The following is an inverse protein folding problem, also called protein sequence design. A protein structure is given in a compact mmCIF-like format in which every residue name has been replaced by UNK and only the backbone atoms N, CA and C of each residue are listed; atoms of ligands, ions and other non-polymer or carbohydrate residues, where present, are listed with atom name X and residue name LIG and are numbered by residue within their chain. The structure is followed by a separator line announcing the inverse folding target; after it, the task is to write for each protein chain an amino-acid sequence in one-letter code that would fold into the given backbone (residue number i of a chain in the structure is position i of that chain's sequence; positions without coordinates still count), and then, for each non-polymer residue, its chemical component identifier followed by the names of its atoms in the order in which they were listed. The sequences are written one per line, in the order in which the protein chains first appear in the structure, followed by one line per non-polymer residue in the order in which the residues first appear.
data_IF_019532709452
#
_entry.id   IF_019532709452
#
_cell.length_a   1.000
_cell.length_b   1.000
_cell.length_c   1.000
_cell.angle_alpha   90.00
_cell.angle_beta   90.00
_cell.angle_gamma   90.00
#
_symmetry.space_group_name_H-M   'P 1'
#
loop_
_entity.id
_entity.type
_entity.pdbx_description
1 polymer ?
#
# COMPACT_ATOMS: atom_id res chain seq x y z
N UNK A 1 -86.15 -22.14 -14.12
CA UNK A 1 -86.19 -19.98 -14.37
C UNK A 1 -85.35 -19.81 -13.34
N UNK A 2 -84.64 -18.64 -13.96
CA UNK A 2 -83.98 -17.47 -13.16
C UNK A 2 -83.43 -17.75 -12.36
N UNK A 3 -81.39 -17.84 -12.39
CA UNK A 3 -80.88 -16.97 -12.42
C UNK A 3 -80.81 -15.92 -11.06
N UNK A 4 -79.49 -15.67 -10.47
CA UNK A 4 -78.76 -14.94 -10.46
C UNK A 4 -77.57 -14.93 -9.33
N UNK A 5 -76.56 -14.84 -9.83
CA UNK A 5 -75.15 -13.82 -9.66
C UNK A 5 -75.17 -13.19 -8.59
N UNK A 6 -73.80 -13.79 -7.44
CA UNK A 6 -72.84 -12.27 -8.04
C UNK A 6 -71.44 -13.18 -7.39
N UNK A 7 -70.83 -13.11 -8.96
CA UNK A 7 -69.05 -13.26 -8.05
C UNK A 7 -68.65 -11.91 -7.51
N UNK A 8 -67.88 -12.23 -6.17
CA UNK A 8 -66.73 -10.88 -5.87
C UNK A 8 -65.51 -11.67 -5.57
N UNK A 9 -64.67 -11.39 -7.13
CA UNK A 9 -63.34 -11.19 -6.70
C UNK A 9 -62.42 -10.56 -5.73
N UNK A 10 -62.05 -10.92 -5.08
CA UNK A 10 -60.80 -10.52 -4.13
C UNK A 10 -59.80 -10.24 -4.92
N UNK A 11 -59.49 -9.67 -4.92
CA UNK A 11 -57.86 -9.09 -6.16
C UNK A 11 -57.29 -8.39 -4.73
N UNK A 12 -56.56 -9.09 -4.22
CA UNK A 12 -55.13 -9.34 -3.12
C UNK A 12 -54.36 -8.30 -4.48
N UNK A 13 -53.82 -6.89 -3.80
CA UNK A 13 -53.42 -5.88 -4.63
C UNK A 13 -51.78 -6.43 -3.73
N UNK A 14 -50.61 -7.36 -3.89
CA UNK A 14 -49.95 -7.10 -3.12
C UNK A 14 -48.67 -6.58 -3.41
N UNK A 15 -48.49 -4.94 -2.57
CA UNK A 15 -47.61 -3.80 -2.55
C UNK A 15 -46.33 -4.45 -2.15
N UNK A 16 -45.34 -4.78 -3.00
CA UNK A 16 -44.04 -5.20 -3.13
C UNK A 16 -43.21 -4.01 -3.22
N UNK A 17 -43.08 -3.68 -1.69
CA UNK A 17 -41.92 -2.54 -1.59
C UNK A 17 -40.54 -2.50 -2.01
N UNK A 18 -39.84 -2.63 -3.09
CA UNK A 18 -38.74 -2.98 -3.48
C UNK A 18 -38.01 -1.79 -2.88
N UNK A 19 -37.05 -2.00 -1.69
CA UNK A 19 -36.17 -1.22 -0.47
C UNK A 19 -34.84 -1.08 -2.04
N UNK A 20 -35.23 0.36 -2.58
CA UNK A 20 -33.95 0.54 -3.09
C UNK A 20 -32.70 0.36 -2.69
N UNK A 21 -32.24 -0.88 -3.21
CA UNK A 21 -30.56 -0.89 -2.21
C UNK A 21 -29.86 0.11 -2.95
N UNK A 22 -29.26 0.66 -2.11
CA UNK A 22 -28.32 1.73 -2.43
C UNK A 22 -27.13 1.64 -3.03
N UNK A 23 -26.88 1.85 -4.67
CA UNK A 23 -25.65 1.18 -5.17
C UNK A 23 -24.70 1.19 -4.42
N UNK A 24 -23.68 -0.10 -4.30
CA UNK A 24 -22.39 0.31 -3.25
C UNK A 24 -21.97 1.20 -4.09
N UNK A 25 -21.26 2.11 -3.31
CA UNK A 25 -20.14 3.39 -3.86
C UNK A 25 -19.28 2.87 -4.18
N UNK A 26 -18.96 3.14 -6.02
CA UNK A 26 -18.42 3.23 -6.78
C UNK A 26 -16.58 2.61 -6.41
N UNK A 27 -16.51 1.85 -6.37
CA UNK A 27 -14.98 1.33 -5.98
C UNK A 27 -13.52 2.32 -6.10
N UNK A 28 -13.32 3.37 -5.50
CA UNK A 28 -12.41 4.41 -5.89
C UNK A 28 -11.78 4.14 -7.20
N UNK A 29 -11.63 4.97 -8.15
CA UNK A 29 -10.72 4.66 -9.25
C UNK A 29 -9.12 5.11 -9.09
N UNK A 30 -8.52 3.74 -9.29
CA UNK A 30 -7.20 3.63 -9.21
C UNK A 30 -6.02 4.22 -9.83
N UNK A 31 -6.62 5.51 -9.91
CA UNK A 31 -5.22 6.44 -10.24
C UNK A 31 -5.00 7.76 -9.05
N UNK A 32 -5.14 7.21 -7.51
CA UNK A 32 -4.74 8.49 -6.91
C UNK A 32 -3.72 7.97 -6.90
N UNK A 33 -2.91 9.31 -6.87
CA UNK A 33 -0.77 9.59 -6.94
C UNK A 33 -0.42 8.71 -5.45
N UNK A 34 0.53 8.21 -5.62
CA UNK A 34 0.71 7.61 -4.24
C UNK A 34 0.92 8.67 -3.27
N UNK A 35 -0.24 8.41 -2.11
CA UNK A 35 -0.56 8.86 -1.12
C UNK A 35 1.26 9.53 -0.46
N UNK A 36 1.28 11.09 0.20
CA UNK A 36 2.26 11.48 0.73
C UNK A 36 2.46 10.39 1.56
N UNK A 37 1.74 10.05 2.48
CA UNK A 37 1.73 9.00 3.87
C UNK A 37 2.64 7.81 3.58
N UNK A 38 2.51 7.49 2.47
CA UNK A 38 3.69 6.33 2.07
C UNK A 38 4.68 6.53 1.96
N UNK A 39 5.13 8.15 2.01
CA UNK A 39 6.64 8.54 1.77
C UNK A 39 7.40 8.81 3.16
N UNK A 40 6.20 9.19 4.80
CA UNK A 40 6.32 9.26 5.59
C UNK A 40 6.99 7.73 6.45
N UNK A 41 6.64 6.59 5.66
CA UNK A 41 6.38 5.31 6.12
C UNK A 41 7.98 4.60 6.11
N UNK A 42 8.62 5.33 4.81
CA UNK A 42 10.21 4.83 4.17
C UNK A 42 10.73 6.19 3.76
N UNK A 43 12.04 6.26 3.91
CA UNK A 43 13.03 7.35 4.21
C UNK A 43 14.36 6.70 2.88
N UNK A 44 14.65 7.44 2.33
CA UNK A 44 16.22 6.70 1.55
C UNK A 44 17.21 6.71 3.09
N UNK A 45 17.54 5.30 2.45
CA UNK A 45 18.88 4.61 3.36
C UNK A 45 20.36 5.17 2.77
N UNK A 46 20.18 5.09 1.44
CA UNK A 46 21.24 5.87 0.61
C UNK A 46 20.76 6.82 -0.63
N UNK A 47 22.34 6.88 -1.48
CA UNK A 47 21.81 7.20 -2.74
C UNK A 47 21.43 6.19 -3.64
N UNK A 48 20.59 6.19 -4.58
CA UNK A 48 19.79 5.82 -5.73
C UNK A 48 21.15 4.80 -6.07
N UNK A 49 21.33 3.84 -5.92
CA UNK A 49 21.56 2.70 -6.80
C UNK A 49 21.54 2.32 -8.30
N UNK A 50 20.65 2.57 -8.57
CA UNK A 50 20.60 2.40 -10.04
C UNK A 50 19.23 3.57 -11.34
N UNK A 51 19.96 4.46 -11.71
CA UNK A 51 19.20 5.14 -12.69
C UNK A 51 19.03 4.50 -14.49
N UNK A 52 18.18 3.96 -14.26
CA UNK A 52 18.56 3.90 -16.56
C UNK A 52 18.47 5.54 -16.76
N UNK A 53 19.13 5.13 -18.21
CA UNK A 53 19.57 6.32 -19.35
C UNK A 53 19.38 5.59 -20.45
N UNK A 54 19.02 6.45 -21.23
CA UNK A 54 18.85 6.18 -22.81
C UNK A 54 17.75 4.64 -23.46
N UNK A 55 17.10 4.33 -23.76
CA UNK A 55 16.48 3.75 -24.32
C UNK A 55 15.66 2.65 -23.14
N UNK A 56 14.75 2.18 -23.15
CA UNK A 56 14.12 1.15 -22.07
C UNK A 56 12.87 0.55 -22.93
N UNK A 57 12.44 -0.65 -22.02
CA UNK A 57 11.50 -1.50 -22.79
C UNK A 57 9.89 -1.58 -21.17
N UNK A 58 9.11 -1.63 -21.41
CA UNK A 58 8.36 -2.30 -20.82
C UNK A 58 9.03 -3.20 -19.40
N UNK A 59 8.52 -2.65 -18.14
CA UNK A 59 9.26 -3.79 -17.26
C UNK A 59 10.80 -3.33 -16.52
N UNK A 60 11.14 -2.44 -17.42
CA UNK A 60 12.76 -1.63 -16.91
C UNK A 60 12.30 -0.74 -15.60
N UNK A 61 13.55 -0.97 -14.95
CA UNK A 61 13.30 0.05 -13.59
C UNK A 61 14.20 0.95 -14.20
N UNK A 62 12.93 2.44 -13.77
CA UNK A 62 13.98 3.67 -13.99
C UNK A 62 14.48 4.11 -12.54
N UNK A 63 14.26 3.51 -11.86
CA UNK A 63 14.83 3.84 -10.48
C UNK A 63 15.03 3.12 -9.64
N UNK A 64 16.44 2.83 -8.77
CA UNK A 64 16.33 1.86 -7.67
C UNK A 64 16.93 2.55 -6.47
N UNK A 65 16.20 2.56 -5.54
CA UNK A 65 16.46 3.69 -4.41
C UNK A 65 16.73 2.32 -2.79
N UNK A 66 17.79 2.66 -2.07
CA UNK A 66 17.86 1.98 -0.96
C UNK A 66 16.71 2.62 0.06
N UNK A 67 16.01 2.50 0.68
CA UNK A 67 15.11 2.70 1.91
C UNK A 67 15.32 2.05 3.05
N UNK A 68 14.74 2.47 4.18
CA UNK A 68 14.18 2.12 5.42
C UNK A 68 13.29 2.75 6.08
N UNK A 69 12.44 1.96 7.13
CA UNK A 69 11.11 2.40 7.51
C UNK A 69 11.94 3.74 8.23
N UNK A 70 10.73 4.84 8.40
CA UNK A 70 10.94 6.42 8.88
C UNK A 70 10.26 6.15 9.68
N UNK A 71 9.07 5.10 10.44
CA UNK A 71 8.74 5.03 11.68
C UNK A 71 9.09 4.05 12.55
N UNK A 72 9.61 3.72 13.69
CA UNK A 72 10.65 2.59 14.09
C UNK A 72 11.00 2.95 15.36
N UNK A 73 11.04 2.05 16.37
CA UNK A 73 10.97 1.70 17.95
C UNK A 73 10.73 0.21 18.37
N UNK A 74 11.23 0.09 19.73
CA UNK A 74 10.82 -0.93 20.13
C UNK A 74 9.69 -0.65 21.55
N UNK A 75 8.72 -2.27 22.20
CA UNK A 75 8.22 -2.51 22.34
C UNK A 75 8.00 -2.26 23.58
N UNK A 76 7.32 -1.31 24.89
CA UNK A 76 7.70 -1.18 25.92
C UNK A 76 6.90 -2.43 26.87
N UNK A 77 5.86 -3.35 26.61
CA UNK A 77 5.20 -3.98 27.26
C UNK A 77 4.48 -5.40 26.41
N UNK A 78 5.09 -6.31 26.53
CA UNK A 78 4.01 -7.81 25.54
C UNK A 78 2.72 -7.26 25.66
N UNK A 79 2.35 -7.62 24.00
CA UNK A 79 1.19 -7.14 23.04
C UNK A 79 1.04 -8.51 22.20
N UNK A 80 -0.13 -8.52 22.18
CA UNK A 80 -0.98 -9.67 21.43
C UNK A 80 -1.30 -8.98 20.75
N UNK A 81 -0.86 -9.93 18.97
CA UNK A 81 -1.23 -9.86 17.51
C UNK A 81 -2.61 -10.85 17.16
N UNK A 82 -3.84 -9.71 17.27
CA UNK A 82 -5.21 -10.54 17.20
C UNK A 82 -4.90 -11.21 15.54
N UNK A 83 -5.01 -12.55 15.47
CA UNK A 83 -4.87 -13.20 13.80
C UNK A 83 -6.52 -13.99 13.63
N UNK A 84 -7.05 -13.90 12.27
CA UNK A 84 -8.69 -13.94 12.21
C UNK A 84 -8.30 -15.67 12.17
N UNK A 85 -7.36 -16.10 11.63
CA UNK A 85 -7.30 -17.79 11.03
C UNK A 85 -5.88 -18.30 11.86
N UNK A 86 -5.42 -17.96 12.99
CA UNK A 86 -4.72 -18.33 13.34
C UNK A 86 -4.44 -18.08 14.75
N UNK A 87 -3.71 -18.95 15.88
CA UNK A 87 -3.70 -18.29 17.24
C UNK A 87 -3.08 -16.97 17.37
N UNK A 88 -3.91 -16.27 18.75
CA UNK A 88 -3.15 -14.77 18.87
C UNK A 88 -1.66 -15.06 19.16
N UNK A 89 -0.89 -14.23 18.58
CA UNK A 89 0.61 -13.70 18.33
C UNK A 89 1.37 -13.05 19.41
N UNK A 90 1.79 -13.83 20.58
CA UNK A 90 2.46 -12.81 21.39
C UNK A 90 3.72 -11.64 21.34
N UNK A 91 3.53 -10.76 20.57
CA UNK A 91 5.39 -9.68 21.06
C UNK A 91 5.59 -9.74 21.99
N UNK A 92 7.37 -9.74 22.72
CA UNK A 92 7.19 -9.46 24.07
C UNK A 92 8.23 -8.33 23.76
N UNK A 93 7.80 -8.06 25.21
CA UNK A 93 8.46 -6.22 25.59
C UNK A 93 9.83 -6.67 24.65
N UNK A 94 10.57 -4.93 24.29
CA UNK A 94 11.58 -5.27 23.53
C UNK A 94 11.70 -5.78 21.79
N UNK A 95 10.69 -6.20 21.42
CA UNK A 95 10.05 -6.15 20.21
C UNK A 95 10.95 -5.05 19.41
N UNK A 96 11.75 -5.41 18.27
CA UNK A 96 11.68 -4.58 17.09
C UNK A 96 10.36 -4.02 16.35
N UNK A 97 10.23 -2.57 16.41
CA UNK A 97 8.90 -2.30 15.66
C UNK A 97 8.96 -1.08 14.69
N UNK A 98 8.29 -1.64 13.65
CA UNK A 98 8.24 -0.49 12.17
C UNK A 98 6.82 -0.13 12.42
N UNK A 99 6.61 1.31 11.67
CA UNK A 99 4.99 1.94 11.98
C UNK A 99 4.87 2.05 10.36
N UNK A 100 3.47 2.17 10.06
CA UNK A 100 2.87 2.13 8.91
C UNK A 100 1.96 3.37 9.38
N UNK A 101 1.57 4.59 8.87
CA UNK A 101 0.56 5.26 9.16
C UNK A 101 -0.35 5.07 8.07
N UNK A 102 -1.35 5.15 8.83
CA UNK A 102 -2.61 5.38 8.38
C UNK A 102 -3.77 6.19 8.14
N UNK A 103 -4.13 6.27 6.87
CA UNK A 103 -5.09 7.65 6.76
C UNK A 103 -6.39 7.06 7.44
N UNK A 104 -7.10 8.22 8.20
CA UNK A 104 -7.85 8.04 9.36
C UNK A 104 -9.39 7.75 8.32
N UNK A 105 -9.40 6.48 7.65
CA UNK A 105 -10.93 5.42 6.83
C UNK A 105 -11.39 6.21 8.07
N UNK A 106 -13.42 6.17 7.52
CA UNK A 106 -14.41 5.71 8.59
C UNK A 106 -14.43 7.22 9.81
N UNK A 107 -13.84 8.13 10.01
CA UNK A 107 -13.85 8.78 10.97
C UNK A 107 -13.10 8.87 12.16
N UNK A 108 -12.15 7.72 11.63
CA UNK A 108 -11.08 7.37 12.77
C UNK A 108 -10.23 8.26 12.94
N UNK A 109 -9.27 8.35 13.87
CA UNK A 109 -8.42 9.83 13.65
C UNK A 109 -6.99 8.84 13.31
N UNK A 110 -6.31 9.59 12.50
CA UNK A 110 -5.39 9.00 11.66
C UNK A 110 -4.53 8.55 12.95
N UNK A 111 -3.87 7.01 12.52
CA UNK A 111 -3.09 6.62 13.65
C UNK A 111 -1.74 5.61 12.72
N UNK A 112 -1.03 4.92 13.28
CA UNK A 112 0.72 4.69 13.45
C UNK A 112 0.13 2.58 13.47
N UNK A 113 -0.03 1.48 12.47
CA UNK A 113 -0.34 0.63 12.93
C UNK A 113 1.52 0.13 13.08
N UNK A 114 1.35 -0.49 14.01
CA UNK A 114 2.79 -1.01 14.67
C UNK A 114 3.30 -2.41 14.16
N UNK A 115 4.19 -2.84 13.21
CA UNK A 115 4.55 -4.29 13.47
C UNK A 115 6.35 -4.67 13.85
N UNK A 116 5.68 -5.87 13.70
CA UNK A 116 7.08 -6.44 14.31
C UNK A 116 7.25 -7.41 12.96
N UNK A 117 8.53 -6.91 12.33
CA UNK A 117 9.11 -7.90 11.01
C UNK A 117 9.54 -9.46 12.15
N UNK A 118 8.94 -10.43 10.93
CA UNK A 118 9.28 -11.82 11.00
C UNK A 118 10.11 -12.45 10.11
N UNK A 119 11.69 -12.87 9.89
CA UNK A 119 11.67 -13.94 9.12
C UNK A 119 11.13 -14.99 8.88
N UNK A 120 9.95 -15.41 8.27
CA UNK A 120 9.44 -16.99 7.96
C UNK A 120 10.07 -17.59 6.93
N UNK A 121 9.83 -19.19 6.54
CA UNK A 121 9.38 -19.83 5.90
C UNK A 121 8.92 -19.66 4.56
N UNK A 122 8.87 -19.56 3.07
CA UNK A 122 7.42 -19.89 2.53
C UNK A 122 7.31 -21.39 2.40
N UNK A 123 6.15 -21.60 1.47
CA UNK A 123 6.02 -22.49 0.95
C UNK A 123 6.71 -23.59 0.23
N UNK A 124 7.87 -22.70 -0.86
CA UNK A 124 9.18 -23.88 -1.49
C UNK A 124 9.79 -24.11 -0.15
N UNK A 125 9.99 -23.44 0.94
CA UNK A 125 11.64 -23.89 2.10
C UNK A 125 12.42 -22.19 1.68
N UNK A 126 11.65 -21.25 1.02
CA UNK A 126 12.80 -20.43 0.85
C UNK A 126 12.56 -19.15 1.93
N UNK A 127 13.50 -18.35 2.25
CA UNK A 127 14.02 -17.65 3.17
C UNK A 127 12.75 -16.43 2.75
N UNK A 128 12.23 -15.59 3.91
CA UNK A 128 10.80 -14.21 3.54
C UNK A 128 10.79 -13.53 4.49
N UNK A 129 10.46 -12.79 4.22
CA UNK A 129 10.04 -11.41 5.59
C UNK A 129 8.62 -11.14 5.45
N UNK A 130 8.12 -10.91 6.84
CA UNK A 130 6.74 -10.92 6.76
C UNK A 130 6.39 -10.17 8.20
N UNK A 131 5.29 -9.36 8.22
CA UNK A 131 5.07 -8.43 9.79
C UNK A 131 4.03 -9.05 10.33
N UNK A 132 4.28 -8.43 11.65
CA UNK A 132 3.28 -9.19 12.73
C UNK A 132 3.05 -8.16 13.44
N UNK A 133 1.52 -7.21 13.10
CA UNK A 133 0.95 -5.56 13.17
C UNK A 133 0.24 -6.32 14.60
N UNK A 134 -0.03 -5.10 15.21
CA UNK A 134 -0.80 -4.64 16.56
C UNK A 134 -1.70 -3.48 16.24
N UNK A 135 -3.27 -3.49 16.58
CA UNK A 135 -3.78 -3.02 16.11
C UNK A 135 -4.92 -2.88 17.47
N UNK A 136 -5.34 -1.81 18.05
CA UNK A 136 -5.64 -1.91 19.75
C UNK A 136 -7.23 -2.62 19.39
N UNK A 137 -8.13 -2.56 18.71
CA UNK A 137 -9.39 -2.73 19.09
C UNK A 137 -10.15 -4.01 17.58
N UNK A 138 -9.14 -4.03 16.49
CA UNK A 138 -9.18 -4.88 15.57
C UNK A 138 -8.89 -5.77 14.85
N UNK A 139 -9.03 -6.58 14.56
CA UNK A 139 -8.32 -8.12 13.25
C UNK A 139 -7.92 -6.91 12.29
N UNK A 140 -6.46 -7.51 12.07
CA UNK A 140 -5.61 -7.02 10.66
C UNK A 140 -5.06 -8.50 10.21
N UNK A 141 -5.54 -8.02 8.93
CA UNK A 141 -5.09 -9.39 8.27
C UNK A 141 -4.13 -8.38 7.19
N UNK A 142 -2.54 -8.59 7.02
CA UNK A 142 -1.65 -7.94 6.64
C UNK A 142 -1.17 -9.49 5.98
N UNK A 143 -1.02 -8.48 4.50
CA UNK A 143 -0.66 -9.60 3.28
C UNK A 143 0.32 -9.58 3.11
N UNK A 144 1.62 -9.97 3.77
CA UNK A 144 3.05 -11.07 4.28
C UNK A 144 4.10 -9.86 3.59
N UNK A 145 4.33 -8.93 4.48
CA UNK A 145 5.64 -7.64 3.99
C UNK A 145 6.24 -6.81 5.27
N UNK A 146 7.39 -6.51 5.07
CA UNK A 146 8.19 -5.41 5.47
C UNK A 146 7.53 -4.18 5.23
N UNK A 147 6.34 -3.66 4.06
CA UNK A 147 6.04 -2.81 3.80
C UNK A 147 4.23 -3.31 3.63
N UNK A 148 3.05 -2.49 4.76
CA UNK A 148 2.22 -3.37 4.07
C UNK A 148 0.82 -2.54 4.04
N UNK A 149 0.61 -3.15 2.52
CA UNK A 149 -0.18 -2.00 1.88
C UNK A 149 -1.13 -2.95 1.54
N UNK A 150 -2.31 -3.49 2.52
CA UNK A 150 -3.25 -3.50 2.37
C UNK A 150 -3.59 -4.35 4.15
N UNK A 151 -4.61 -3.74 4.44
CA UNK A 151 -5.15 -4.03 5.85
C UNK A 151 -7.18 -3.94 5.71
N UNK A 152 -7.26 -5.37 5.87
CA UNK A 152 -8.56 -5.52 6.23
C UNK A 152 -8.81 -5.35 7.79
N UNK A 153 -10.04 -4.66 8.22
CA UNK A 153 -10.48 -4.44 9.42
C UNK A 153 -11.72 -5.32 9.92
N UNK A 154 -11.98 -5.81 10.63
CA UNK A 154 -13.03 -6.37 11.37
C UNK A 154 -13.77 -5.70 11.99
N UNK A 155 -15.04 -5.12 12.49
CA UNK A 155 -15.57 -4.54 13.53
C UNK A 155 -16.05 -4.96 14.56
N UNK A 156 -16.76 -6.67 14.26
CA UNK A 156 -16.96 -7.36 15.03
C UNK A 156 -15.88 -8.20 16.05
N UNK A 157 -14.61 -7.65 16.23
CA UNK A 157 -13.72 -8.10 16.82
C UNK A 157 -14.02 -8.07 18.21
N UNK A 158 -14.12 -9.15 18.90
CA UNK A 158 -14.44 -9.62 20.19
C UNK A 158 -12.81 -9.29 20.81
N UNK A 159 -12.72 -7.82 21.60
CA UNK A 159 -11.54 -7.31 22.11
C UNK A 159 -11.12 -5.77 22.06
N UNK A 160 -11.17 -5.36 22.77
CA UNK A 160 -10.28 -3.89 22.78
C UNK A 160 -8.97 -4.16 23.37
N UNK A 161 -7.74 -4.29 22.91
CA UNK A 161 -6.31 -4.95 22.94
C UNK A 161 -6.24 -3.05 23.29
N UNK A 162 -5.41 -3.14 24.38
CA UNK A 162 -4.29 -1.09 24.70
C UNK A 162 -3.53 -1.48 23.07
N UNK A 163 -3.54 0.19 23.14
CA UNK A 163 -2.85 0.63 21.81
C UNK A 163 -1.13 -0.04 22.37
N UNK A 164 -0.37 -0.06 21.58
CA UNK A 164 1.33 -0.75 22.03
C UNK A 164 1.39 0.16 22.23
N UNK A 165 2.64 0.47 23.46
CA UNK A 165 3.53 1.36 24.10
C UNK A 165 4.47 0.92 23.50
N UNK A 166 5.70 2.15 22.56
CA UNK A 166 6.53 1.70 21.58
C UNK A 166 7.08 3.19 22.32
N UNK A 167 8.53 2.66 22.86
CA UNK A 167 9.93 3.68 22.50
C UNK A 167 10.22 4.01 21.27
N UNK A 168 9.80 5.22 20.38
CA UNK A 168 10.00 5.26 19.47
C UNK A 168 11.77 5.69 19.64
N UNK A 169 12.80 5.14 18.39
CA UNK A 169 13.55 5.28 17.89
C UNK A 169 14.58 4.60 17.11
N UNK A 170 15.66 5.01 16.56
CA UNK A 170 16.18 4.42 14.85
C UNK A 170 16.19 2.75 15.16
N UNK A 171 15.62 1.87 14.53
CA UNK A 171 16.00 0.41 14.86
C UNK A 171 16.52 -0.06 13.58
N UNK A 172 17.51 -1.09 13.32
CA UNK A 172 17.48 -1.77 12.09
C UNK A 172 17.29 -3.07 12.07
N UNK A 173 16.32 -3.61 11.27
CA UNK A 173 15.48 -5.15 11.20
C UNK A 173 16.94 -5.72 10.75
N UNK A 174 17.68 -5.59 10.00
CA UNK A 174 18.69 -6.34 9.01
C UNK A 174 17.73 -6.39 8.18
N UNK A 175 16.75 -6.31 7.13
CA UNK A 175 16.08 -6.45 6.28
C UNK A 175 16.65 -5.44 4.97
N UNK A 176 17.46 -5.52 4.19
CA UNK A 176 17.23 -4.17 3.45
C UNK A 176 16.60 -4.26 2.47
N UNK A 177 15.95 -3.02 1.88
CA UNK A 177 14.65 -3.17 1.54
C UNK A 177 14.81 -2.06 0.23
N UNK A 178 14.29 -1.68 -0.88
CA UNK A 178 14.68 -1.01 -2.02
C UNK A 178 12.98 -0.82 -2.86
N UNK A 179 13.02 0.61 -2.96
CA UNK A 179 12.09 1.17 -3.66
C UNK A 179 12.58 1.61 -5.29
N UNK A 180 11.21 0.57 -5.80
CA UNK A 180 11.52 0.40 -7.26
C UNK A 180 10.59 1.24 -8.13
N UNK A 181 10.80 1.65 -8.95
CA UNK A 181 10.09 2.64 -9.79
C UNK A 181 9.98 1.89 -11.49
N UNK A 182 8.88 1.17 -11.97
CA UNK A 182 9.19 0.46 -13.02
C UNK A 182 8.16 1.11 -14.31
N UNK A 183 8.95 1.10 -15.38
CA UNK A 183 8.13 1.52 -16.35
C UNK A 183 7.53 0.51 -17.10
N UNK A 184 5.74 0.68 -16.99
CA UNK A 184 5.22 0.06 -17.75
C UNK A 184 4.89 0.44 -19.05
N UNK A 185 4.15 1.64 -19.38
CA UNK A 185 3.50 1.56 -20.78
C UNK A 185 3.29 2.68 -20.66
N UNK A 186 3.29 3.53 -21.84
CA UNK A 186 2.60 4.75 -22.44
C UNK A 186 0.81 5.15 -22.76
N UNK A 187 0.45 5.82 -21.57
CA UNK A 187 -1.15 5.93 -22.50
C UNK A 187 -1.31 6.89 -23.13
N UNK A 188 -2.42 7.38 -23.23
CA UNK A 188 -3.20 8.56 -24.22
C UNK A 188 -2.31 9.68 -23.83
N UNK A 189 -2.50 10.11 -22.59
CA UNK A 189 -2.32 11.03 -21.24
C UNK A 189 -1.55 10.87 -20.80
N UNK A 190 -0.91 9.68 -20.32
CA UNK A 190 0.33 9.50 -19.10
C UNK A 190 0.96 8.44 -19.73
N UNK A 191 2.80 8.54 -18.81
CA UNK A 191 3.51 7.45 -18.58
C UNK A 191 3.28 6.78 -17.25
N UNK A 192 2.67 5.72 -17.51
CA UNK A 192 2.49 4.58 -16.23
C UNK A 192 4.19 3.90 -15.46
N UNK A 193 3.77 4.24 -14.47
CA UNK A 193 5.28 3.69 -13.66
C UNK A 193 4.52 2.96 -12.19
N UNK A 194 4.86 1.68 -12.72
CA UNK A 194 5.02 0.94 -11.42
C UNK A 194 5.65 1.10 -10.35
N UNK A 195 4.96 0.96 -8.70
CA UNK A 195 6.37 1.33 -7.59
C UNK A 195 5.72 -0.23 -6.76
N UNK A 196 6.80 -0.15 -6.27
CA UNK A 196 7.02 -1.51 -5.51
C UNK A 196 8.21 -1.19 -4.40
N UNK A 197 8.21 -1.99 -3.30
CA UNK A 197 9.39 -2.38 -2.15
C UNK A 197 9.64 -3.63 -2.27
N UNK A 198 10.71 -4.10 -2.94
CA UNK A 198 11.63 -4.93 -3.02
C UNK A 198 12.53 -5.45 -1.55
N UNK A 199 12.37 -6.56 -1.21
CA UNK A 199 13.06 -7.39 0.14
C UNK A 199 13.31 -8.51 0.15
N UNK A 200 14.39 -8.82 0.76
CA UNK A 200 15.06 -10.54 0.82
C UNK A 200 13.04 -11.52 0.95
N UNK A 201 13.20 -12.52 -0.91
CA UNK A 201 12.15 -12.99 -0.55
C UNK A 201 10.72 -12.74 -0.87
N UNK A 202 10.66 -11.29 -1.17
CA UNK A 202 9.48 -10.79 -1.34
C UNK A 202 8.99 -9.39 -2.07
N UNK A 203 8.43 -8.86 -2.28
CA UNK A 203 7.74 -7.63 -2.95
C UNK A 203 6.97 -7.05 -2.68
N UNK A 204 6.48 -5.94 -2.16
CA UNK A 204 5.14 -5.14 -1.70
C UNK A 204 5.03 -3.90 -3.09
N UNK A 205 3.85 -4.15 -3.43
CA UNK A 205 3.05 -3.35 -4.54
C UNK A 205 2.54 -2.19 -3.96
N UNK A 206 3.26 -1.07 -4.17
CA UNK A 206 2.56 0.29 -4.13
C UNK A 206 1.23 1.04 -5.14
N UNK A 207 1.78 0.04 -6.14
CA UNK A 207 0.71 0.71 -7.51
C UNK A 207 1.08 1.21 -8.61
N UNK A 208 0.37 1.78 -9.45
CA UNK A 208 0.57 2.12 -10.63
C UNK A 208 0.65 3.93 -10.10
N UNK A 209 2.08 4.29 -10.68
CA UNK A 209 1.54 5.92 -10.59
C UNK A 209 1.80 6.72 -12.35
N UNK A 210 1.01 7.59 -12.47
CA UNK A 210 0.48 8.42 -14.10
C UNK A 210 1.09 9.27 -13.97
N UNK A 211 2.39 9.64 -15.25
CA UNK A 211 2.93 10.74 -15.25
C UNK A 211 2.34 11.16 -16.35
N UNK A 212 1.79 12.72 -15.58
CA UNK A 212 1.46 13.31 -17.10
C UNK A 212 1.98 13.92 -18.00
N UNK A 213 1.46 13.43 -19.21
CA UNK A 213 2.78 14.00 -20.38
C UNK A 213 2.52 15.18 -20.92
N UNK A 214 3.34 15.88 -21.74
CA UNK A 214 2.94 17.30 -21.76
C UNK A 214 2.88 17.67 -23.53
N UNK A 215 2.44 18.85 -23.85
CA UNK A 215 2.21 18.52 -25.23
C UNK A 215 3.01 17.34 -26.35
N UNK A 216 4.01 18.21 -25.89
CA UNK A 216 5.12 17.26 -26.76
C UNK A 216 5.27 15.47 -26.71
N UNK A 217 4.53 15.53 -25.55
CA UNK A 217 4.39 13.89 -25.55
C UNK A 217 5.52 13.04 -24.47
N UNK A 218 6.26 13.85 -24.33
CA UNK A 218 7.37 13.64 -22.90
C UNK A 218 6.60 13.61 -21.43
N UNK A 219 6.92 12.82 -20.44
CA UNK A 219 6.29 13.23 -19.19
C UNK A 219 7.93 13.56 -18.34
N UNK A 220 7.83 14.34 -17.09
CA UNK A 220 8.61 14.42 -16.20
C UNK A 220 8.37 13.80 -14.92
N UNK A 221 9.48 12.75 -14.90
CA UNK A 221 9.36 12.27 -13.44
C UNK A 221 10.20 12.82 -12.54
N UNK A 222 9.32 13.61 -11.48
CA UNK A 222 10.00 14.02 -10.42
C UNK A 222 10.09 13.52 -9.24
N UNK A 223 11.41 12.61 -8.73
CA UNK A 223 11.50 11.84 -8.00
C UNK A 223 13.01 12.20 -6.72
N UNK A 224 12.64 12.01 -5.39
CA UNK A 224 13.88 12.48 -4.31
C UNK A 224 14.66 13.55 -4.79
N UNK A 225 13.75 14.68 -4.97
CA UNK A 225 14.68 16.14 -5.79
C UNK A 225 15.04 16.11 -6.80
N UNK A 226 14.88 15.22 -7.39
CA UNK A 226 15.35 14.56 -8.58
C UNK A 226 14.88 14.81 -9.50
N UNK A 227 15.07 14.51 -11.03
CA UNK A 227 13.69 14.32 -12.07
C UNK A 227 14.33 13.63 -13.28
N UNK A 228 13.80 13.14 -14.09
CA UNK A 228 14.14 12.17 -15.35
C UNK A 228 12.59 12.64 -16.38
N UNK A 229 13.32 12.78 -17.52
CA UNK A 229 12.77 13.18 -18.05
C UNK A 229 12.65 11.90 -19.71
N UNK A 230 11.13 11.58 -19.71
CA UNK A 230 10.59 10.08 -19.97
C UNK A 230 10.05 10.46 -21.73
N UNK A 231 11.05 10.00 -22.77
CA UNK A 231 10.08 10.12 -24.04
C UNK A 231 9.69 9.09 -24.76
N UNK A 232 8.58 9.00 -25.42
CA UNK A 232 8.03 8.45 -26.37
C UNK A 232 9.51 7.17 -27.08
N UNK A 233 8.89 5.77 -27.51
CA UNK A 233 9.36 5.58 -27.87
C UNK A 233 9.00 4.62 -29.39
N UNK A 234 9.52 3.79 -30.00
CA UNK A 234 8.86 3.25 -31.13
C UNK A 234 7.28 2.86 -30.83
N UNK A 235 6.97 2.62 -30.06
CA UNK A 235 5.71 2.52 -29.31
C UNK A 235 5.04 2.52 -27.79
N UNK A 236 3.73 2.17 -27.47
CA UNK A 236 3.74 2.29 -26.21
C UNK A 236 4.51 1.42 -25.20
N UNK A 237 5.25 0.82 -25.08
CA UNK A 237 6.26 -0.19 -24.45
C UNK A 237 7.55 0.03 -24.66
N UNK A 238 7.67 1.20 -25.22
CA UNK A 238 9.08 1.74 -25.11
C UNK A 238 9.41 3.53 -24.79
N UNK A 239 10.44 3.55 -24.02
CA UNK A 239 10.42 4.71 -23.60
C UNK A 239 12.29 4.96 -23.56
N UNK A 240 12.49 6.54 -23.79
CA UNK A 240 13.75 6.93 -23.60
C UNK A 240 13.93 8.10 -22.26
N UNK A 241 14.89 7.68 -21.70
CA UNK A 241 15.07 8.19 -20.27
C UNK A 241 16.37 8.83 -20.53
N UNK A 242 15.94 10.25 -19.84
CA UNK A 242 17.29 11.19 -19.92
C UNK A 242 17.06 11.64 -18.50
N UNK A 243 18.52 11.61 -17.73
CA UNK A 243 18.63 13.03 -16.30
C UNK A 243 18.40 14.30 -16.78
N UNK A 244 17.28 14.58 -16.41
CA UNK A 244 17.52 16.12 -16.44
C UNK A 244 18.26 17.03 -14.93
N UNK A 245 17.63 16.14 -13.51
CA UNK A 245 18.30 16.98 -12.73
C UNK A 245 18.53 15.15 -11.66
N UNK A 246 19.89 15.27 -11.28
CA UNK A 246 20.08 14.35 -10.52
C UNK A 246 19.82 14.21 -9.47
N UNK A 247 19.00 13.35 -8.85
CA UNK A 247 18.67 12.23 -7.34
C UNK A 247 19.62 13.07 -6.27
N UNK A 248 19.28 13.89 -5.47
CA UNK A 248 19.67 14.17 -4.40
C UNK A 248 19.07 13.29 -3.05
N UNK A 249 20.20 13.09 -2.21
CA UNK A 249 19.70 12.56 -0.84
C UNK A 249 18.92 13.59 -0.04
N UNK A 250 17.84 13.39 0.31
CA UNK A 250 16.89 13.86 1.72
C UNK A 250 17.72 14.05 2.39
N UNK A 251 17.77 15.61 3.20
CA UNK A 251 18.88 15.75 4.03
C UNK A 251 18.06 14.94 5.24
N UNK A 252 18.94 14.34 5.79
CA UNK A 252 18.11 13.17 7.08
C UNK A 252 17.57 14.03 8.33
N UNK A 253 16.23 14.41 8.14
CA UNK A 253 15.70 14.43 9.41
C UNK A 253 15.87 13.81 10.53
N UNK A 254 16.51 14.32 11.34
CA UNK A 254 17.03 13.30 12.93
C UNK A 254 15.61 13.89 13.62
N UNK A 255 14.90 12.46 13.69
CA UNK A 255 13.95 12.59 14.98
C UNK A 255 14.32 12.38 16.46
#
# INVERSE_FOLDING_TARGET
MSVRTIVIAAALLAASAAAAQEAPAPMADPKAPVPPELMEALVPAGPPEAVSVGPITRGARLVVMPVRHGITGVLKEDAVSLRRFSEPKILPAGSKMFGVPMSGGYGAPAQVLWCAPERAVNRKGEPHWTGVCIWGSVWIETWASLFVTYIAFDQHAPGVQKRPQIDRQPVDFGAPMDLVFTFTEWDKTDADVFVSVQFEGGSASLGNHSVKREADGTAHLKLFGGELLLKPGSDRRHAVVEVIKPMSQPAVVEF
#
